data_IF_931969277220
#
_entry.id   IF_931969277220
#
_cell.length_a   1.000
_cell.length_b   1.000
_cell.length_c   1.000
_cell.angle_alpha   90.00
_cell.angle_beta   90.00
_cell.angle_gamma   90.00
#
_symmetry.space_group_name_H-M   'P 1'
#
loop_
_entity.id
_entity.type
_entity.pdbx_description
1 polymer ?
#
# COMPACT_ATOMS: atom_id res chain seq x y z
N UNK A 1 -2.27 10.36 7.84
CA UNK A 1 -0.75 10.65 7.14
C UNK A 1 -0.22 9.61 7.31
N UNK A 2 -0.65 8.14 8.34
CA UNK A 2 0.45 7.17 8.01
C UNK A 2 0.46 6.26 6.45
N UNK A 3 -1.10 5.88 6.14
CA UNK A 3 -1.37 5.44 5.01
C UNK A 3 -0.44 5.96 3.60
N UNK A 4 -0.41 7.31 3.26
CA UNK A 4 0.19 8.26 2.49
C UNK A 4 1.88 7.65 2.44
N UNK A 5 2.69 7.39 3.59
CA UNK A 5 3.55 7.21 3.94
C UNK A 5 4.11 5.38 3.27
N UNK A 6 3.18 4.85 3.86
CA UNK A 6 3.13 3.14 3.05
C UNK A 6 2.85 3.04 1.98
N UNK A 7 2.09 3.57 0.82
CA UNK A 7 2.35 3.90 -0.12
C UNK A 7 3.26 4.70 -1.12
N UNK A 8 4.17 5.97 -0.73
CA UNK A 8 5.51 6.68 -0.76
C UNK A 8 6.41 5.41 -0.72
N UNK A 9 6.44 4.54 0.02
CA UNK A 9 7.58 4.01 0.45
C UNK A 9 7.51 2.28 -0.60
N UNK A 10 6.74 2.01 -0.74
CA UNK A 10 5.91 1.22 -1.70
C UNK A 10 6.28 1.35 -3.14
N UNK A 11 6.17 2.94 -3.83
CA UNK A 11 6.32 3.52 -5.06
C UNK A 11 7.93 3.66 -4.94
N UNK A 12 8.93 4.09 -3.64
CA UNK A 12 9.92 3.74 -3.87
C UNK A 12 10.57 2.33 -4.32
N UNK A 13 10.11 1.46 -3.35
CA UNK A 13 10.36 0.58 -3.64
C UNK A 13 10.34 -0.10 -5.26
N UNK A 14 9.17 -0.08 -6.06
CA UNK A 14 8.84 -0.58 -7.47
C UNK A 14 9.54 0.55 -8.03
N UNK A 15 10.37 1.89 -7.95
CA UNK A 15 11.13 2.32 -8.85
C UNK A 15 12.39 2.47 -9.00
N UNK A 16 12.85 1.94 -7.70
CA UNK A 16 14.30 2.05 -7.44
C UNK A 16 15.01 0.33 -7.29
N UNK A 17 13.54 -0.75 -6.84
CA UNK A 17 14.16 -2.04 -7.15
C UNK A 17 13.07 -2.46 -8.02
N UNK A 18 13.00 -2.79 -8.70
CA UNK A 18 12.17 -2.80 -9.60
C UNK A 18 11.80 -4.52 -9.43
N UNK A 19 12.91 -5.68 -9.50
CA UNK A 19 13.51 -6.56 -9.82
C UNK A 19 12.82 -7.32 -8.66
N UNK A 20 13.26 -6.58 -7.63
CA UNK A 20 12.76 -7.05 -5.97
C UNK A 20 11.41 -6.93 -5.50
N UNK A 21 10.85 -5.90 -6.43
CA UNK A 21 9.18 -5.55 -6.58
C UNK A 21 8.28 -6.76 -7.48
N UNK A 22 9.21 -7.31 -8.58
CA UNK A 22 8.33 -8.24 -9.58
C UNK A 22 8.58 -9.65 -8.74
N UNK A 23 9.99 -9.98 -8.05
CA UNK A 23 9.99 -11.21 -7.43
C UNK A 23 9.06 -11.11 -6.26
N UNK A 24 8.60 -10.79 -5.50
CA UNK A 24 7.88 -10.34 -4.75
C UNK A 24 6.46 -9.71 -4.67
N UNK A 25 5.95 -10.34 -5.44
CA UNK A 25 4.67 -9.99 -5.89
C UNK A 25 3.37 -10.29 -5.24
N UNK A 26 3.52 -11.35 -4.40
CA UNK A 26 2.92 -11.43 -3.06
C UNK A 26 2.44 -10.45 -2.45
N UNK A 27 3.44 -8.92 -1.90
CA UNK A 27 2.93 -8.05 -1.66
C UNK A 27 2.54 -6.92 -2.20
N UNK A 28 1.34 -6.29 -2.06
CA UNK A 28 0.39 -5.48 -2.72
C UNK A 28 0.71 -4.06 -3.12
N UNK A 29 2.20 -3.62 -3.49
CA UNK A 29 2.66 -2.81 -3.97
C UNK A 29 2.11 -1.56 -4.53
N UNK A 30 1.68 -2.34 -5.78
CA UNK A 30 0.67 -0.96 -6.48
C UNK A 30 -0.84 -0.85 -5.67
N UNK A 31 -1.38 -0.98 -4.97
CA UNK A 31 -2.33 -0.98 -4.30
C UNK A 31 -2.16 -0.22 -3.31
N UNK A 32 -0.97 -0.25 -2.37
CA UNK A 32 -0.31 0.73 -1.60
C UNK A 32 0.05 1.99 -2.05
N UNK A 33 0.38 2.27 -3.59
CA UNK A 33 0.74 3.28 -4.09
C UNK A 33 -0.80 3.71 -4.57
N UNK A 34 -1.64 3.18 -5.07
CA UNK A 34 -2.92 3.12 -5.02
C UNK A 34 -3.74 4.40 -3.84
N UNK A 35 -3.54 3.99 -2.52
CA UNK A 35 -4.04 4.19 -1.85
C UNK A 35 -3.53 5.41 -1.32
N UNK A 36 -2.47 5.28 -1.43
CA UNK A 36 -1.45 7.15 -1.47
C UNK A 36 -2.53 7.92 -2.86
N UNK A 37 -2.39 7.73 -3.51
CA UNK A 37 -2.89 8.73 -4.42
C UNK A 37 -4.47 9.18 -4.75
N UNK A 38 -5.50 7.93 -3.61
CA UNK A 38 -6.84 8.32 -3.25
C UNK A 38 -6.84 9.27 -1.89
N UNK A 39 -5.93 9.09 -1.12
CA UNK A 39 -6.21 9.79 -0.01
C UNK A 39 -5.76 11.16 -0.34
N UNK A 40 -4.01 11.62 -1.19
CA UNK A 40 -3.80 12.72 -1.71
C UNK A 40 -4.61 13.87 -2.50
N UNK A 41 -5.23 12.66 -3.37
CA UNK A 41 -5.95 13.84 -4.39
C UNK A 41 -7.36 13.48 -4.32
N UNK A 42 -7.77 12.82 -4.23
CA UNK A 42 -9.30 12.39 -3.67
C UNK A 42 -10.14 12.42 -1.91
N UNK A 43 -9.81 13.31 -1.27
CA UNK A 43 -10.49 13.66 -0.16
C UNK A 43 -11.46 13.89 -0.11
N UNK A 44 -12.54 13.84 -0.90
CA UNK A 44 -13.65 14.37 -1.28
C UNK A 44 -14.34 12.91 -1.52
N UNK A 45 -14.51 12.10 -1.54
CA UNK A 45 -14.68 10.80 -2.56
C UNK A 45 -14.28 9.36 -1.87
N UNK A 46 -13.05 9.80 -0.35
CA UNK A 46 -12.99 8.74 -0.26
C UNK A 46 -14.15 7.46 0.47
N UNK A 47 -14.35 6.55 -0.04
CA UNK A 47 -15.17 5.46 1.03
C UNK A 47 -14.61 5.02 2.28
N UNK A 48 -15.24 6.06 2.97
CA UNK A 48 -14.29 5.02 4.57
C UNK A 48 -14.90 3.63 4.73
N UNK A 49 -15.41 2.96 4.49
CA UNK A 49 -15.32 1.40 4.44
C UNK A 49 -14.07 0.82 3.97
N UNK A 50 -13.79 1.30 3.12
CA UNK A 50 -12.59 1.18 2.61
C UNK A 50 -11.43 1.39 3.20
N UNK A 51 -11.02 2.41 3.54
CA UNK A 51 -10.18 3.04 4.67
C UNK A 51 -10.74 1.97 5.71
N UNK A 52 -11.50 1.56 6.72
CA UNK A 52 -11.50 0.59 7.69
C UNK A 52 -11.08 -0.55 6.87
N UNK A 53 -11.70 -1.25 6.19
CA UNK A 53 -11.09 -2.69 5.66
C UNK A 53 -9.54 -2.66 5.41
N UNK A 54 -9.14 -1.58 4.78
CA UNK A 54 -7.45 -1.55 4.93
C UNK A 54 -6.71 -1.64 6.15
N UNK A 55 -7.62 -0.48 7.32
CA UNK A 55 -6.96 -0.97 8.50
C UNK A 55 -7.04 -2.15 9.23
N UNK A 56 -8.04 -2.82 9.07
CA UNK A 56 -8.95 -4.54 9.77
C UNK A 56 -8.02 -5.07 8.79
N UNK A 57 -7.82 -5.29 7.35
CA UNK A 57 -8.18 -6.58 7.31
C UNK A 57 -6.42 -6.29 6.36
N UNK A 58 -6.38 -5.41 5.41
CA UNK A 58 -5.22 -5.14 4.29
C UNK A 58 -3.87 -5.25 5.21
N UNK A 59 -3.79 -4.70 6.32
CA UNK A 59 -2.55 -3.95 6.74
C UNK A 59 -2.31 -4.89 7.49
N UNK A 60 -2.85 -6.11 8.44
CA UNK A 60 -2.89 -7.04 9.33
C UNK A 60 -1.81 -8.09 7.97
N UNK A 61 -2.65 -8.44 7.01
CA UNK A 61 -2.18 -9.76 5.78
C UNK A 61 -0.93 -8.70 5.00
N UNK A 62 -0.70 -7.58 5.22
CA UNK A 62 0.42 -7.35 4.53
C UNK A 62 1.23 -7.32 5.62
N UNK A 63 1.40 -7.38 6.78
CA UNK A 63 2.43 -7.39 8.15
C UNK A 63 2.89 -8.67 7.75
N UNK A 64 2.13 -9.98 8.00
CA UNK A 64 2.20 -11.08 7.93
C UNK A 64 3.24 -11.37 6.98
N UNK A 65 2.78 -10.71 4.79
CA UNK A 65 3.62 -10.96 4.35
C UNK A 65 4.71 -10.50 4.16
N UNK A 66 5.20 -9.50 4.82
CA UNK A 66 5.90 -8.65 4.78
C UNK A 66 7.16 -9.16 6.12
N UNK A 67 6.69 -9.68 7.27
CA UNK A 67 7.23 -10.99 8.16
C UNK A 67 8.36 -12.29 7.14
N UNK A 68 7.63 -12.35 5.86
CA UNK A 68 7.74 -13.67 5.15
C UNK A 68 9.08 -13.76 4.51
N UNK A 69 9.47 -12.29 4.11
CA UNK A 69 10.28 -11.81 3.51
C UNK A 69 12.05 -11.62 3.80
#
# INVERSE_FOLDING_TARGET
>A
MSLIIIGEAATKIMDRYADFSQTHSEVPWRAMRGMRNRIAHGYFEINLDMVWDTIKIALPDLLDRLSEL
#
